data_IF_072772128322
#
_entry.id   IF_072772128322
#
_cell.length_a   1.000
_cell.length_b   1.000
_cell.length_c   1.000
_cell.angle_alpha   90.00
_cell.angle_beta   90.00
_cell.angle_gamma   90.00
#
_symmetry.space_group_name_H-M   'P 1'
#
loop_
_entity.id
_entity.type
_entity.pdbx_description
1 polymer ?
#
# COMPACT_ATOMS: atom_id res chain seq x y z
N UNK A 1 -38.47 10.32 -12.50
CA UNK A 1 -38.04 9.03 -12.85
C UNK A 1 -37.39 8.42 -13.97
N UNK A 2 -36.02 8.82 -13.73
CA UNK A 2 -34.92 8.75 -14.97
C UNK A 2 -34.32 7.21 -14.66
N UNK A 3 -33.44 6.56 -15.75
CA UNK A 3 -33.45 4.99 -15.70
C UNK A 3 -32.09 5.06 -14.73
N UNK A 4 -32.31 4.86 -13.63
CA UNK A 4 -30.90 4.79 -12.24
C UNK A 4 -31.07 3.12 -11.56
N UNK A 5 -32.28 2.51 -11.90
CA UNK A 5 -32.19 1.71 -10.93
C UNK A 5 -32.74 0.04 -11.45
N UNK A 6 -31.69 -0.12 -12.31
CA UNK A 6 -31.70 -1.48 -13.31
C UNK A 6 -30.53 -1.97 -13.36
N UNK A 7 -29.40 -1.83 -12.68
CA UNK A 7 -28.22 -2.47 -12.85
C UNK A 7 -27.73 -3.21 -11.59
N UNK A 8 -28.12 -2.61 -10.63
CA UNK A 8 -28.52 -3.99 -9.29
C UNK A 8 -28.84 -5.12 -8.73
N UNK A 9 -28.55 -5.86 -10.43
CA UNK A 9 -28.81 -7.23 -10.68
C UNK A 9 -27.31 -8.18 -11.40
N UNK A 10 -26.62 -8.23 -10.37
CA UNK A 10 -25.19 -9.31 -10.89
C UNK A 10 -24.09 -9.45 -9.28
N UNK A 11 -24.09 -9.46 -7.94
CA UNK A 11 -23.16 -9.85 -7.51
C UNK A 11 -24.09 -10.41 -6.83
N UNK A 12 -23.37 -12.23 -7.51
CA UNK A 12 -24.18 -13.04 -6.49
C UNK A 12 -22.61 -14.02 -5.71
N UNK A 13 -22.66 -13.83 -4.41
CA UNK A 13 -22.40 -15.05 -3.56
C UNK A 13 -21.51 -16.17 -4.20
N UNK A 14 -20.32 -16.16 -3.61
CA UNK A 14 -19.84 -17.22 -3.19
C UNK A 14 -18.27 -16.49 -2.19
N UNK A 15 -18.42 -16.90 -1.09
CA UNK A 15 -17.26 -17.60 0.00
C UNK A 15 -16.88 -16.06 0.26
N UNK A 16 -17.02 -15.60 1.29
CA UNK A 16 -16.77 -16.06 2.77
C UNK A 16 -14.95 -15.69 2.99
N UNK A 17 -14.60 -14.85 3.89
CA UNK A 17 -12.80 -14.31 4.14
C UNK A 17 -12.76 -13.50 3.06
N UNK A 18 -11.83 -11.64 3.23
CA UNK A 18 -11.61 -12.09 4.18
C UNK A 18 -11.57 -10.16 5.18
N UNK A 19 -11.35 -10.69 6.19
CA UNK A 19 -12.31 -9.16 7.44
C UNK A 19 -10.52 -8.78 7.53
N UNK A 20 -9.79 -8.67 7.23
CA UNK A 20 -8.91 -7.66 7.45
C UNK A 20 -8.58 -6.03 6.31
N UNK A 21 -9.46 -5.07 6.46
CA UNK A 21 -9.00 -4.10 5.53
C UNK A 21 -9.47 -3.08 6.72
N UNK A 22 -8.72 -2.45 7.72
CA UNK A 22 -8.60 -1.50 8.48
C UNK A 22 -7.27 -0.87 7.79
N UNK A 23 -7.50 0.40 7.44
CA UNK A 23 -6.51 1.55 7.23
C UNK A 23 -5.43 1.44 6.05
N UNK A 24 -5.92 1.65 4.82
CA UNK A 24 -5.44 2.57 3.98
C UNK A 24 -6.37 2.95 3.06
N UNK A 25 -6.64 4.29 2.83
CA UNK A 25 -8.16 4.61 1.83
C UNK A 25 -7.09 4.51 0.24
N UNK A 26 -7.62 3.14 -0.27
CA UNK A 26 -6.76 3.23 -1.54
C UNK A 26 -8.24 3.62 -2.34
N UNK A 27 -7.80 4.68 -3.43
CA UNK A 27 -9.41 4.76 -4.24
C UNK A 27 -9.15 3.97 -4.99
N UNK A 28 -10.46 3.56 -5.46
CA UNK A 28 -11.66 2.46 -6.65
C UNK A 28 -10.88 2.96 -7.78
N UNK A 29 -9.66 2.84 -8.32
CA UNK A 29 -9.27 2.92 -9.74
C UNK A 29 -9.39 1.39 -9.66
N UNK A 30 -10.27 1.05 -10.82
CA UNK A 30 -10.16 -0.52 -11.18
C UNK A 30 -8.68 -0.78 -11.20
N UNK A 31 -8.55 -2.07 -10.63
CA UNK A 31 -7.22 -2.83 -10.23
C UNK A 31 -7.52 -3.42 -11.86
N UNK A 32 -6.31 -3.28 -12.87
CA UNK A 32 -6.79 -3.77 -14.13
C UNK A 32 -5.70 -4.97 -14.36
N UNK A 33 -6.31 -5.83 -13.86
CA UNK A 33 -5.31 -7.58 -13.54
C UNK A 33 -5.53 -7.81 -15.28
N UNK A 34 -4.30 -7.72 -15.50
CA UNK A 34 -4.19 -8.49 -16.91
C UNK A 34 -3.66 -10.25 -16.55
N UNK A 35 -4.46 -10.87 -17.38
CA UNK A 35 -4.84 -12.53 -16.90
C UNK A 35 -3.36 -12.80 -17.66
N UNK A 36 -2.12 -13.61 -17.05
CA UNK A 36 -0.87 -14.15 -17.89
C UNK A 36 -0.83 -16.12 -17.43
N UNK A 37 -0.89 -16.22 -18.16
CA UNK A 37 -0.47 -17.83 -17.51
C UNK A 37 1.24 -18.20 -17.99
N UNK A 38 1.66 -18.29 -16.48
CA UNK A 38 2.78 -18.53 -16.44
C UNK A 38 3.46 -19.79 -15.56
N UNK A 39 3.95 -20.77 -15.68
CA UNK A 39 4.55 -21.83 -14.68
C UNK A 39 5.32 -21.46 -13.61
N UNK A 40 4.73 -22.23 -12.42
CA UNK A 40 5.06 -21.52 -10.98
C UNK A 40 5.94 -22.98 -10.57
N UNK A 41 6.87 -22.76 -10.02
CA UNK A 41 7.28 -23.77 -9.07
C UNK A 41 6.59 -24.00 -7.71
N UNK A 42 5.52 -25.44 -7.27
CA UNK A 42 4.64 -25.20 -6.19
C UNK A 42 4.89 -25.48 -4.79
N UNK A 43 6.36 -26.03 -4.71
CA UNK A 43 7.20 -26.22 -3.49
C UNK A 43 7.54 -24.80 -3.21
N UNK A 44 8.02 -23.96 -4.23
CA UNK A 44 8.27 -22.57 -3.67
C UNK A 44 7.30 -21.45 -3.11
N UNK A 45 6.28 -22.24 -4.05
CA UNK A 45 4.91 -21.13 -3.86
C UNK A 45 4.27 -21.63 -2.62
N UNK A 46 4.46 -22.81 -1.93
CA UNK A 46 4.17 -23.27 -0.35
C UNK A 46 4.33 -22.60 0.43
N UNK A 47 5.74 -22.65 0.40
CA UNK A 47 6.90 -22.03 0.89
C UNK A 47 6.42 -20.03 0.89
N UNK A 48 6.77 -19.57 -0.14
CA UNK A 48 5.73 -18.70 0.12
C UNK A 48 4.63 -18.60 0.58
N UNK A 49 3.54 -18.90 0.61
CA UNK A 49 2.48 -18.98 0.95
C UNK A 49 2.08 -18.78 2.61
N UNK A 50 3.05 -19.60 3.02
CA UNK A 50 3.16 -20.05 4.35
C UNK A 50 3.95 -18.39 4.82
N UNK A 51 5.35 -18.31 4.60
CA UNK A 51 5.49 -16.93 4.56
C UNK A 51 5.07 -15.80 4.44
N UNK A 52 3.82 -15.42 3.54
CA UNK A 52 3.03 -14.63 3.14
C UNK A 52 1.48 -14.73 3.94
N UNK A 53 1.45 -15.46 4.59
CA UNK A 53 0.31 -15.85 5.16
C UNK A 53 -1.09 -15.61 3.85
N UNK A 54 -0.79 -16.39 2.50
CA UNK A 54 -1.89 -16.48 1.93
C UNK A 54 -2.27 -17.36 1.48
N UNK A 55 -3.58 -17.66 0.92
CA UNK A 55 -4.34 -19.18 1.02
C UNK A 55 -4.38 -19.46 -0.59
N UNK A 56 -4.48 -18.04 -1.76
CA UNK A 56 -4.68 -18.35 -2.98
C UNK A 56 -3.16 -18.25 -3.91
N UNK A 57 -3.11 -18.93 -5.13
CA UNK A 57 -1.54 -18.74 -5.78
C UNK A 57 -1.78 -17.32 -6.55
N UNK A 58 -2.88 -16.61 -6.58
CA UNK A 58 -2.78 -15.24 -7.52
C UNK A 58 -2.30 -14.45 -5.89
N UNK A 59 -3.21 -14.67 -5.21
CA UNK A 59 -3.00 -14.07 -3.70
C UNK A 59 -1.42 -13.52 -3.61
N UNK A 60 -1.02 -15.06 -3.47
CA UNK A 60 0.75 -15.03 -2.93
C UNK A 60 1.54 -13.81 -4.10
N UNK A 61 1.11 -14.69 -5.38
CA UNK A 61 1.67 -13.57 -6.43
C UNK A 61 1.47 -12.21 -6.40
N UNK A 62 0.72 -11.37 -6.01
CA UNK A 62 0.16 -10.16 -5.79
C UNK A 62 1.17 -9.71 -4.82
N UNK A 63 1.19 -10.57 -3.79
CA UNK A 63 1.90 -9.86 -2.20
C UNK A 63 2.72 -10.17 -2.13
N UNK A 64 3.87 -10.88 -2.67
CA UNK A 64 5.40 -11.21 -3.22
C UNK A 64 5.54 -9.73 -4.02
N UNK A 65 4.91 -9.88 -4.76
CA UNK A 65 5.12 -8.38 -6.15
C UNK A 65 5.18 -7.23 -5.15
N UNK A 66 3.73 -7.28 -4.52
CA UNK A 66 4.02 -6.21 -3.85
C UNK A 66 4.86 -5.81 -2.65
N UNK A 67 5.68 -6.62 -1.59
CA UNK A 67 6.71 -7.04 -0.82
C UNK A 67 8.05 -6.42 -1.37
N UNK A 68 8.11 -6.77 -2.81
CA UNK A 68 9.16 -6.38 -3.48
C UNK A 68 9.20 -5.13 -3.83
N UNK A 69 8.22 -4.29 -4.23
CA UNK A 69 8.29 -2.92 -4.47
C UNK A 69 8.16 -2.37 -2.84
N UNK A 70 7.61 -2.45 -2.04
CA UNK A 70 7.65 -2.11 -0.79
C UNK A 70 8.65 -2.26 -0.42
N UNK A 71 10.12 -3.31 -0.74
CA UNK A 71 11.45 -2.89 -0.21
C UNK A 71 12.36 -2.54 -0.99
N UNK A 72 12.28 -2.04 -2.35
CA UNK A 72 12.36 -1.41 -2.83
C UNK A 72 12.49 0.32 -2.21
N UNK A 73 10.91 0.25 -2.28
CA UNK A 73 10.56 1.76 -2.00
C UNK A 73 11.37 2.39 -0.39
N UNK A 74 11.69 1.32 0.44
CA UNK A 74 12.64 1.12 1.66
C UNK A 74 13.77 1.69 1.49
N UNK A 75 14.42 1.23 0.49
CA UNK A 75 15.63 0.75 0.00
C UNK A 75 16.42 3.07 -0.63
N UNK A 76 15.41 3.03 -1.72
CA UNK A 76 15.41 4.00 -2.20
C UNK A 76 15.27 5.75 -0.66
N UNK A 77 14.37 4.99 0.06
CA UNK A 77 14.17 6.11 1.47
C UNK A 77 15.54 6.92 2.09
N UNK A 78 15.83 4.95 2.65
CA UNK A 78 17.22 5.22 3.02
C UNK A 78 18.79 5.91 2.12
N UNK A 79 18.29 5.34 1.07
CA UNK A 79 19.56 6.10 -0.09
C UNK A 79 19.41 7.59 -0.08
N UNK A 80 18.22 8.18 -0.20
CA UNK A 80 17.69 9.52 0.44
C UNK A 80 17.85 10.19 1.62
N UNK A 81 17.83 9.41 2.58
CA UNK A 81 18.72 9.76 4.31
C UNK A 81 20.18 10.29 3.68
N UNK A 82 20.77 8.85 3.15
CA UNK A 82 22.15 8.58 2.85
C UNK A 82 22.65 10.03 2.26
N UNK A 83 22.12 9.99 1.09
CA UNK A 83 22.34 11.50 0.33
C UNK A 83 22.27 12.93 0.72
N UNK A 84 21.61 12.93 1.75
CA UNK A 84 21.15 14.53 2.75
C UNK A 84 19.82 14.99 1.73
N UNK A 85 18.90 14.07 0.76
CA UNK A 85 18.19 14.69 0.23
C UNK A 85 17.04 14.74 1.54
N UNK A 86 16.84 13.78 2.46
CA UNK A 86 16.00 13.98 3.30
C UNK A 86 17.02 14.11 4.50
N UNK A 87 16.80 15.53 5.41
CA UNK A 87 17.32 15.62 7.06
C UNK A 87 16.45 15.51 8.06
N UNK A 88 16.35 14.44 8.67
CA UNK A 88 15.81 14.06 9.62
C UNK A 88 16.65 14.53 10.93
N UNK A 89 17.25 15.78 10.89
CA UNK A 89 17.77 16.19 11.96
C UNK A 89 16.75 17.28 12.36
N UNK A 90 16.26 18.40 10.77
CA UNK A 90 15.66 19.56 11.12
C UNK A 90 14.28 19.11 12.08
N UNK A 91 14.35 19.87 13.15
CA UNK A 91 12.99 20.10 14.36
C UNK A 91 12.19 21.31 13.95
N UNK A 92 11.15 20.91 13.03
CA UNK A 92 10.38 22.10 12.63
C UNK A 92 9.59 23.11 13.75
N UNK A 93 9.50 22.40 15.08
CA UNK A 93 8.91 22.29 16.46
C UNK A 93 9.99 23.95 16.82
N UNK A 94 11.24 23.90 16.75
CA UNK A 94 12.25 24.89 17.58
C UNK A 94 11.98 26.08 16.50
N UNK A 95 11.67 26.09 15.72
CA UNK A 95 11.12 27.56 14.86
C UNK A 95 10.33 28.07 15.49
N UNK A 96 11.47 29.19 16.04
CA UNK A 96 10.41 30.58 16.99
C UNK A 96 10.17 31.18 15.59
N UNK A 97 8.58 31.12 15.45
CA UNK A 97 7.65 31.87 13.87
C UNK A 97 7.91 33.46 14.33
N UNK A 98 8.17 33.96 12.68
CA UNK A 98 8.83 35.34 13.01
C UNK A 98 7.37 36.15 13.00
N UNK A 99 7.44 36.83 14.48
CA UNK A 99 6.55 37.49 15.02
C UNK A 99 6.21 36.78 16.21
N UNK A 100 6.62 35.74 16.87
CA UNK A 100 6.66 35.24 18.63
C UNK A 100 6.60 36.60 19.70
N UNK A 101 5.41 36.80 20.21
CA UNK A 101 5.26 38.03 21.04
C UNK A 101 6.24 38.75 22.15
N UNK A 102 7.71 37.34 22.39
CA UNK A 102 8.58 37.73 23.41
C UNK A 102 9.83 37.94 22.02
N UNK A 103 9.59 39.05 21.09
CA UNK A 103 10.83 39.25 20.21
C UNK A 103 10.47 40.80 20.28
N UNK A 104 9.06 41.38 20.66
CA UNK A 104 9.16 42.88 20.88
C UNK A 104 9.05 43.66 21.98
N UNK A 105 9.92 42.85 22.74
CA UNK A 105 10.38 43.45 24.61
C UNK A 105 12.01 43.52 24.89
N UNK A 106 12.64 44.37 23.37
CA UNK A 106 14.09 44.72 23.76
C UNK A 106 14.20 45.80 23.00
#
# INVERSE_FOLDING_TARGET
>A
MSQANAQLRRYRKRGRFDIIRVLVPWKLEEVGMARTVIDLDDDLLAEAQTALGTTTKVGTVNAALLEVVKRLRRQEFFDAIDSGEIDLTYDARNEVAPGSPDQAAA
#
